data_IF_650205361896
#
_entry.id   IF_650205361896
#
_cell.length_a   1.000
_cell.length_b   1.000
_cell.length_c   1.000
_cell.angle_alpha   90.00
_cell.angle_beta   90.00
_cell.angle_gamma   90.00
#
_symmetry.space_group_name_H-M   'P 1'
#
loop_
_entity.id
_entity.type
_entity.pdbx_description
1 polymer ?
#
# COMPACT_ATOMS: atom_id res chain seq x y z
N UNK A 1 -16.98 8.55 0.25
CA UNK A 1 -15.24 9.59 0.40
C UNK A 1 -14.57 8.41 0.94
N UNK A 2 -13.68 7.51 -0.13
CA UNK A 2 -12.99 6.55 0.30
C UNK A 2 -11.22 7.03 0.38
N UNK A 3 -10.77 5.65 0.65
CA UNK A 3 -9.28 6.01 1.22
C UNK A 3 -8.85 6.15 -0.14
N UNK A 4 -8.95 6.10 -1.64
CA UNK A 4 -8.98 6.22 -2.60
C UNK A 4 -8.67 7.97 -3.13
N UNK A 5 -9.95 8.64 -2.35
CA UNK A 5 -10.52 10.16 -2.46
C UNK A 5 -8.79 10.76 -1.52
N UNK A 6 -8.69 10.45 -0.62
CA UNK A 6 -7.64 10.61 0.15
C UNK A 6 -6.50 10.53 0.10
N UNK A 7 -6.11 9.58 -0.84
CA UNK A 7 -4.48 9.51 -1.18
C UNK A 7 -4.56 9.79 -2.61
N UNK A 8 -5.63 10.06 -3.39
CA UNK A 8 -5.24 11.13 -4.78
C UNK A 8 -5.48 12.24 -4.38
N UNK A 9 -5.88 12.99 -3.41
CA UNK A 9 -5.97 14.22 -3.11
C UNK A 9 -4.26 14.41 -2.31
N UNK A 10 -3.85 13.47 -1.56
CA UNK A 10 -2.65 13.72 -1.01
C UNK A 10 -1.28 13.40 -1.95
N UNK A 11 -1.50 12.33 -3.35
CA UNK A 11 -0.68 12.85 -3.92
C UNK A 11 -0.61 14.36 -4.85
N UNK A 12 -2.22 14.75 -5.05
CA UNK A 12 -1.95 15.84 -6.22
C UNK A 12 -1.61 17.36 -4.97
N UNK A 13 -1.62 17.39 -3.11
CA UNK A 13 -1.18 18.50 -2.82
C UNK A 13 0.21 18.69 -2.71
N UNK A 14 0.25 19.97 -3.23
CA UNK A 14 2.15 20.49 -3.53
C UNK A 14 2.62 20.57 -1.85
N UNK A 15 1.89 20.79 -1.13
CA UNK A 15 2.24 21.19 0.12
C UNK A 15 2.14 19.77 1.56
N UNK A 16 1.91 18.55 0.71
CA UNK A 16 2.09 17.15 1.66
C UNK A 16 3.13 16.65 1.58
N UNK A 17 3.92 16.11 2.05
CA UNK A 17 5.39 15.07 1.88
C UNK A 17 4.90 13.91 0.90
N UNK A 18 5.41 13.70 0.36
CA UNK A 18 5.54 12.48 -1.18
C UNK A 18 5.35 11.05 -0.07
N UNK A 19 6.21 11.42 0.63
CA UNK A 19 6.63 9.95 1.53
C UNK A 19 5.41 9.77 2.49
N UNK A 20 4.62 10.78 3.02
CA UNK A 20 3.44 10.28 3.29
C UNK A 20 2.31 10.25 2.90
N UNK A 21 2.15 10.62 1.67
CA UNK A 21 1.36 9.57 0.81
C UNK A 21 1.64 8.74 -0.19
N UNK A 22 2.62 8.15 0.12
CA UNK A 22 3.23 6.46 -0.23
C UNK A 22 2.82 5.87 0.97
N UNK A 23 2.91 6.14 2.21
CA UNK A 23 2.80 5.37 3.69
C UNK A 23 1.23 4.94 3.40
N UNK A 24 0.35 6.16 3.25
CA UNK A 24 -0.64 6.40 3.20
C UNK A 24 -1.27 5.04 2.36
N UNK A 25 -1.08 4.97 1.07
CA UNK A 25 -1.19 4.37 -0.47
C UNK A 25 -0.69 2.70 0.57
N UNK A 26 -0.05 2.59 0.63
CA UNK A 26 0.85 1.45 0.75
C UNK A 26 0.23 0.66 1.92
N UNK A 27 -0.04 1.02 3.04
CA UNK A 27 -0.52 0.50 4.56
C UNK A 27 -1.48 0.17 4.17
N UNK A 28 -2.62 0.97 3.28
CA UNK A 28 -4.16 1.06 2.73
C UNK A 28 -4.39 -0.31 2.76
N UNK A 29 -3.47 -0.85 1.29
CA UNK A 29 -3.41 -2.11 0.52
C UNK A 29 -3.11 -3.21 1.46
N UNK A 30 -1.76 -3.09 2.04
CA UNK A 30 -1.53 -4.52 2.85
C UNK A 30 -2.48 -4.39 3.58
N UNK A 31 -3.57 -3.47 4.63
CA UNK A 31 -4.68 -3.94 5.64
C UNK A 31 -5.48 -4.75 4.75
N UNK A 32 -6.09 -3.94 3.56
CA UNK A 32 -7.50 -4.33 3.04
C UNK A 32 -6.88 -6.04 2.87
N UNK A 33 -6.02 -6.24 1.92
CA UNK A 33 -5.65 -7.30 1.47
C UNK A 33 -5.81 -8.26 2.53
N UNK A 34 -4.84 -8.25 3.93
CA UNK A 34 -4.75 -9.04 5.58
C UNK A 34 -6.39 -9.50 6.03
N UNK A 35 -7.02 -7.84 5.34
CA UNK A 35 -8.40 -8.34 6.15
C UNK A 35 -9.21 -9.10 5.52
N UNK A 36 -9.36 -9.02 3.85
CA UNK A 36 -9.96 -9.86 3.17
C UNK A 36 -9.47 -11.11 3.27
N UNK A 37 -8.21 -11.25 3.15
CA UNK A 37 -7.79 -12.92 3.24
C UNK A 37 -8.49 -13.22 4.81
N UNK A 38 -8.01 -12.65 5.90
CA UNK A 38 -8.63 -13.25 7.11
C UNK A 38 -10.37 -13.28 6.87
N UNK A 39 -11.17 -12.61 6.49
CA UNK A 39 -12.51 -12.50 6.37
C UNK A 39 -13.21 -13.85 5.67
N UNK A 40 -11.87 -14.10 4.50
CA UNK A 40 -12.62 -15.28 3.93
C UNK A 40 -11.82 -16.85 4.24
N UNK A 41 -10.99 -16.25 4.95
CA UNK A 41 -10.39 -17.75 6.32
C UNK A 41 -11.31 -18.01 6.63
N UNK A 42 -12.08 -17.05 7.63
CA UNK A 42 -13.44 -17.19 8.91
C UNK A 42 -14.40 -17.58 8.18
N UNK A 43 -14.87 -17.37 7.05
CA UNK A 43 -16.25 -17.38 6.31
C UNK A 43 -16.62 -18.26 4.88
N UNK A 44 -17.60 -18.74 4.82
CA UNK A 44 -17.89 -19.32 3.61
C UNK A 44 -17.85 -18.00 2.24
N UNK A 45 -17.57 -17.05 2.70
CA UNK A 45 -17.68 -15.89 2.06
C UNK A 45 -16.64 -15.63 0.96
N UNK A 46 -16.46 -15.22 -0.35
CA UNK A 46 -15.97 -14.92 -0.78
C UNK A 46 -16.35 -13.47 -1.14
N UNK A 47 -15.06 -12.25 -0.28
CA UNK A 47 -15.63 -10.94 -0.07
C UNK A 47 -14.36 -10.70 -0.84
N UNK A 48 -14.62 -9.61 -1.82
CA UNK A 48 -14.01 -8.84 -2.74
C UNK A 48 -13.16 -8.01 -2.26
N UNK A 49 -11.93 -8.01 -2.74
CA UNK A 49 -10.40 -6.63 -2.75
C UNK A 49 -11.70 -5.84 -3.56
N UNK A 50 -11.07 -4.45 -2.88
CA UNK A 50 -11.40 -3.54 -3.80
C UNK A 50 -11.15 -3.43 -4.70
N UNK A 51 -11.43 -2.57 -5.97
CA UNK A 51 -11.25 -2.10 -7.33
C UNK A 51 -9.96 -1.05 -7.03
N UNK A 52 -10.14 -0.50 -6.00
CA UNK A 52 -8.53 -0.03 -5.73
C UNK A 52 -7.82 -0.24 -5.08
N UNK A 53 -7.92 -1.51 -4.25
CA UNK A 53 -6.37 -1.91 -3.68
C UNK A 53 -6.22 -2.93 -5.12
N UNK A 54 -6.64 -3.30 -6.35
CA UNK A 54 -6.41 -4.10 -7.61
C UNK A 54 -6.04 -3.17 -8.90
N UNK A 55 -5.68 -1.87 -8.04
CA UNK A 55 -5.38 -1.03 -9.35
C UNK A 55 -3.98 -1.38 -9.71
N UNK A 56 -3.58 -1.72 -10.96
CA UNK A 56 -2.85 -2.07 -12.02
C UNK A 56 -1.95 -0.68 -11.89
N UNK A 57 -2.37 0.45 -11.78
CA UNK A 57 -1.32 1.49 -11.70
C UNK A 57 -0.67 2.00 -10.43
N UNK A 58 -0.91 1.18 -9.60
CA UNK A 58 -0.83 1.70 -8.23
C UNK A 58 1.05 1.91 -8.21
N UNK A 59 1.78 0.52 -8.37
CA UNK A 59 3.35 0.79 -8.55
C UNK A 59 3.65 2.13 -9.65
N UNK A 60 3.05 2.21 -10.54
CA UNK A 60 3.60 3.57 -11.29
C UNK A 60 2.98 4.96 -10.89
N UNK A 61 1.85 5.19 -10.38
CA UNK A 61 1.74 6.03 -9.12
C UNK A 61 2.63 6.38 -8.34
N UNK A 62 3.29 5.42 -7.35
CA UNK A 62 3.95 5.81 -6.42
C UNK A 62 5.13 6.18 -7.19
N UNK A 63 5.90 5.41 -8.04
CA UNK A 63 7.10 5.93 -8.76
C UNK A 63 6.95 6.99 -9.32
N UNK A 64 5.98 7.42 -9.87
CA UNK A 64 5.66 9.23 -10.45
C UNK A 64 6.12 10.42 -9.56
N UNK A 65 5.36 9.50 -8.09
CA UNK A 65 5.27 10.56 -7.26
C UNK A 65 6.40 10.67 -6.18
N UNK A 66 7.00 9.64 -5.82
CA UNK A 66 7.78 9.15 -4.52
C UNK A 66 9.29 9.34 -5.45
N UNK A 67 9.28 8.17 -6.05
CA UNK A 67 11.31 7.69 -6.77
C UNK A 67 11.73 8.41 -7.77
N UNK A 68 10.68 8.56 -8.94
CA UNK A 68 11.23 9.95 -10.08
C UNK A 68 11.68 10.87 -9.95
N UNK A 69 11.28 11.45 -8.41
CA UNK A 69 11.98 12.83 -8.37
C UNK A 69 13.34 12.60 -7.54
N UNK A 70 13.38 11.36 -7.44
CA UNK A 70 15.11 11.49 -6.70
C UNK A 70 16.01 10.67 -7.78
N UNK A 71 15.85 10.76 -8.73
CA UNK A 71 16.51 10.07 -9.95
C UNK A 71 16.12 8.90 -10.16
N UNK A 72 15.83 7.55 -8.82
CA UNK A 72 15.56 6.41 -9.19
C UNK A 72 15.16 5.89 -10.29
N UNK A 73 15.14 4.57 -10.47
CA UNK A 73 14.84 3.70 -11.12
C UNK A 73 13.41 2.79 -11.26
N UNK A 74 12.44 2.39 -12.12
CA UNK A 74 11.92 1.68 -11.54
C UNK A 74 12.06 0.24 -10.69
N UNK A 75 12.80 -0.22 -11.04
CA UNK A 75 13.60 -1.61 -10.33
C UNK A 75 13.88 -1.32 -9.16
N UNK A 76 14.32 -0.05 -8.95
CA UNK A 76 14.64 0.25 -7.90
C UNK A 76 13.92 0.91 -6.77
N UNK A 77 12.58 1.26 -7.25
CA UNK A 77 11.18 1.50 -6.39
C UNK A 77 10.61 0.07 -5.95
N UNK A 78 10.65 -0.48 -6.82
CA UNK A 78 10.30 -2.33 -7.00
C UNK A 78 10.56 -2.48 -5.77
N UNK A 79 12.11 -2.58 -5.88
CA UNK A 79 12.89 -3.57 -5.30
C UNK A 79 12.74 -3.40 -3.49
N UNK A 80 12.28 -1.64 -3.25
CA UNK A 80 12.49 -0.72 -1.93
C UNK A 80 11.09 -1.27 -1.62
N UNK A 81 10.04 -0.82 -2.80
CA UNK A 81 8.75 -1.46 -1.99
C UNK A 81 8.91 -2.69 -1.62
N UNK A 82 9.06 -4.06 -1.97
CA UNK A 82 8.92 -4.88 -2.00
C UNK A 82 9.39 -5.63 -0.77
N UNK A 83 10.85 -4.88 -0.14
CA UNK A 83 11.66 -4.62 1.00
C UNK A 83 10.57 -4.32 2.50
N UNK A 84 9.99 -3.01 1.45
CA UNK A 84 9.05 -2.92 2.90
C UNK A 84 7.49 -3.60 2.87
N UNK A 85 7.31 -4.17 2.49
CA UNK A 85 6.32 -5.12 2.26
C UNK A 85 6.46 -6.68 2.89
N UNK A 86 7.81 -7.23 2.74
CA UNK A 86 8.15 -8.00 3.91
C UNK A 86 8.74 -7.47 5.31
N UNK A 87 9.07 -6.44 5.00
CA UNK A 87 9.25 -5.76 6.79
C UNK A 87 8.33 -5.53 7.74
N UNK A 88 6.91 -4.90 6.57
CA UNK A 88 5.53 -4.79 7.41
C UNK A 88 5.13 -6.30 8.03
N UNK A 89 5.12 -7.23 7.20
CA UNK A 89 4.70 -8.49 7.63
C UNK A 89 5.35 -9.31 8.70
N UNK A 90 6.46 -9.31 8.44
CA UNK A 90 7.76 -9.84 9.76
C UNK A 90 6.98 -8.98 10.76
N UNK A 91 7.05 -7.57 11.03
CA UNK A 91 6.21 -6.92 12.06
C UNK A 91 5.13 -7.66 12.61
N UNK A 92 3.92 -8.00 11.61
CA UNK A 92 2.77 -8.22 12.24
C UNK A 92 2.46 -9.25 12.49
N UNK A 93 3.51 -10.24 12.39
CA UNK A 93 3.73 -11.49 12.88
C UNK A 93 4.74 -11.73 14.01
N UNK A 94 5.33 -11.05 14.01
CA UNK A 94 5.82 -10.89 15.43
C UNK A 94 5.06 -10.35 16.36
N UNK A 95 3.77 -9.10 16.32
CA UNK A 95 3.25 -8.74 17.25
C UNK A 95 2.40 -9.85 17.50
N UNK A 96 1.59 -10.78 16.80
CA UNK A 96 0.82 -11.56 16.99
C UNK A 96 1.53 -13.02 17.78
N UNK A 97 2.74 -13.18 17.57
CA UNK A 97 3.65 -14.28 18.47
C UNK A 97 3.88 -13.69 19.91
N UNK A 98 3.43 -12.73 20.37
CA UNK A 98 4.15 -11.63 21.12
C UNK A 98 2.84 -11.78 22.33
N UNK A 99 1.48 -11.93 21.81
CA UNK A 99 0.03 -12.02 22.33
C UNK A 99 -0.69 -13.82 22.63
#
# INVERSE_FOLDING_TARGET
MGVIDSVDRCYKNPKKPKLYCFYLDYSGRIFDALMVESINAYSDSNYPTNAFFSDENFQKRIFINLYKPYDSSMEEANSHMNFLYYKILDKLNEAFIEN
#
